data_IF_379412967412
#
_entry.id   IF_379412967412
#
_cell.length_a   1.000
_cell.length_b   1.000
_cell.length_c   1.000
_cell.angle_alpha   90.00
_cell.angle_beta   90.00
_cell.angle_gamma   90.00
#
_symmetry.space_group_name_H-M   'P 1'
#
loop_
_entity.id
_entity.type
_entity.pdbx_description
1 polymer ?
#
# COMPACT_ATOMS: atom_id res chain seq x y z
N UNK A 1 13.66 -7.22 6.22
CA UNK A 1 12.25 -7.94 5.36
C UNK A 1 11.61 -7.21 6.04
N UNK A 2 11.04 -7.07 7.29
CA UNK A 2 9.63 -6.86 7.79
C UNK A 2 9.37 -5.30 7.31
N UNK A 3 10.21 -5.03 7.88
CA UNK A 3 10.54 -2.71 7.69
C UNK A 3 10.14 -3.22 6.87
N UNK A 4 10.51 -3.11 5.78
CA UNK A 4 10.68 -2.71 4.26
C UNK A 4 9.42 -3.02 3.75
N UNK A 5 8.23 -4.41 3.73
CA UNK A 5 7.68 -4.30 3.60
C UNK A 5 6.15 -4.00 4.39
N UNK A 6 6.48 -3.53 5.34
CA UNK A 6 5.57 -2.39 6.26
C UNK A 6 5.80 -1.20 5.53
N UNK A 7 7.23 -0.64 5.36
CA UNK A 7 7.11 0.67 5.11
C UNK A 7 6.65 0.66 3.64
N UNK A 8 6.22 -0.43 2.53
CA UNK A 8 5.78 -0.03 1.24
C UNK A 8 4.07 0.46 1.07
N UNK A 9 3.61 -0.43 2.41
CA UNK A 9 2.29 -0.33 1.82
C UNK A 9 1.80 1.75 2.83
N UNK A 10 2.85 1.58 3.55
CA UNK A 10 2.86 3.35 4.17
C UNK A 10 3.56 4.17 2.81
N UNK A 11 4.25 3.82 2.08
CA UNK A 11 4.55 4.60 1.41
C UNK A 11 3.61 5.11 0.04
N UNK A 12 3.01 3.65 -0.43
CA UNK A 12 2.27 3.90 -1.22
C UNK A 12 0.93 4.43 -1.13
N UNK A 13 0.80 4.73 -0.03
CA UNK A 13 -0.45 5.72 0.56
C UNK A 13 -0.22 7.04 0.29
N UNK A 14 0.94 7.10 1.07
CA UNK A 14 1.34 8.43 1.72
C UNK A 14 1.99 9.62 0.46
N UNK A 15 2.92 8.56 -0.61
CA UNK A 15 3.75 9.25 -1.46
C UNK A 15 2.88 10.02 -2.56
N UNK A 16 1.54 9.50 -2.22
CA UNK A 16 0.61 9.86 -3.59
C UNK A 16 -0.51 11.30 -2.78
N UNK A 17 -0.54 11.60 -1.99
CA UNK A 17 -0.87 12.49 -1.10
C UNK A 17 -1.02 14.11 -1.56
N UNK A 18 0.61 14.48 -1.81
CA UNK A 18 0.94 15.83 -2.57
C UNK A 18 -0.25 15.55 -4.32
N UNK A 19 -0.29 14.18 -4.80
CA UNK A 19 -0.45 14.95 -6.36
C UNK A 19 -2.14 14.22 -6.26
N UNK A 20 -2.50 14.25 -5.20
CA UNK A 20 -4.40 14.27 -4.53
C UNK A 20 -4.68 15.73 -5.66
N UNK A 21 -4.71 16.91 -5.62
CA UNK A 21 -4.72 18.23 -6.13
C UNK A 21 -5.01 18.14 -7.55
N UNK A 22 -3.71 17.34 -8.34
CA UNK A 22 -3.45 17.90 -9.45
C UNK A 22 -4.36 16.27 -10.35
N UNK A 23 -4.60 15.13 -9.41
CA UNK A 23 -5.50 14.55 -10.08
C UNK A 23 -6.93 14.11 -10.42
N UNK A 24 -7.89 15.68 -9.43
CA UNK A 24 -8.24 16.38 -9.03
C UNK A 24 -8.98 17.14 -10.14
N UNK A 25 -7.73 18.12 -10.77
CA UNK A 25 -7.76 18.81 -11.59
C UNK A 25 -7.55 18.23 -12.99
N UNK A 26 -7.36 17.00 -13.31
CA UNK A 26 -6.91 15.90 -14.70
C UNK A 26 -8.20 15.11 -14.98
N UNK A 27 -8.51 14.52 -14.03
CA UNK A 27 -9.94 13.68 -14.59
C UNK A 27 -11.39 15.02 -13.76
N UNK A 28 -10.94 16.55 -13.96
CA UNK A 28 -12.05 17.49 -13.89
C UNK A 28 -13.44 16.93 -12.71
N UNK A 29 -12.63 16.92 -11.37
CA UNK A 29 -13.67 16.14 -10.79
C UNK A 29 -14.66 17.77 -10.00
N UNK A 30 -15.84 17.65 -10.22
CA UNK A 30 -16.40 18.76 -8.97
C UNK A 30 -16.44 19.15 -8.03
N UNK A 31 -16.31 17.95 -7.25
CA UNK A 31 -16.62 17.57 -5.75
C UNK A 31 -14.86 17.35 -5.60
N UNK A 32 -14.35 18.51 -4.47
CA UNK A 32 -13.42 18.61 -3.92
C UNK A 32 -12.75 17.17 -2.89
N UNK A 33 -14.06 16.40 -2.84
CA UNK A 33 -13.69 15.88 -1.34
C UNK A 33 -13.74 13.81 -2.88
N UNK A 34 -14.02 14.39 -3.47
CA UNK A 34 -13.87 13.15 -4.40
C UNK A 34 -12.87 12.12 -5.19
N UNK A 35 -11.75 13.31 -4.75
CA UNK A 35 -10.08 13.03 -4.92
C UNK A 35 -9.65 11.91 -3.71
N UNK A 36 -10.19 12.16 -2.85
CA UNK A 36 -10.19 11.62 -1.29
C UNK A 36 -10.06 9.85 -1.61
N UNK A 37 -11.20 9.81 -2.95
CA UNK A 37 -11.93 8.30 -3.10
C UNK A 37 -10.27 6.81 -3.38
N UNK A 38 -9.51 8.25 -4.16
CA UNK A 38 -8.40 7.14 -4.33
C UNK A 38 -7.66 6.97 -3.15
N UNK A 39 -7.18 7.45 -2.15
CA UNK A 39 -6.80 7.25 -1.02
C UNK A 39 -7.85 5.92 -0.37
N UNK A 40 -9.36 6.02 -0.11
CA UNK A 40 -10.27 5.13 0.11
C UNK A 40 -10.42 4.18 -0.32
N UNK A 41 -10.22 3.84 -1.52
CA UNK A 41 -10.57 2.62 -2.43
C UNK A 41 -9.00 1.90 -1.93
N UNK A 42 -8.21 2.00 -2.28
CA UNK A 42 -7.04 1.45 -1.48
C UNK A 42 -7.01 0.85 -0.40
N UNK A 43 -7.11 2.05 1.03
CA UNK A 43 -7.39 1.46 2.04
C UNK A 43 -8.34 0.87 2.79
N UNK A 44 -9.53 1.04 1.77
CA UNK A 44 -10.54 -0.15 2.30
C UNK A 44 -10.62 -1.27 1.80
N UNK A 45 -10.08 -1.68 0.56
CA UNK A 45 -9.93 -3.29 0.00
C UNK A 45 -8.43 -3.94 0.69
N UNK A 46 -7.57 -3.00 0.97
CA UNK A 46 -6.62 -3.56 1.71
C UNK A 46 -7.03 -3.87 2.93
N UNK A 47 -7.49 -2.96 3.62
CA UNK A 47 -8.97 -3.53 5.37
C UNK A 47 -9.14 -4.87 4.93
N UNK A 48 -10.12 -4.81 4.21
CA UNK A 48 -10.80 -6.48 3.58
C UNK A 48 -10.26 -7.23 3.23
N UNK A 49 -9.41 -6.91 2.46
CA UNK A 49 -8.23 -8.39 1.82
C UNK A 49 -7.24 -9.21 3.26
N UNK A 50 -7.09 -8.21 4.50
CA UNK A 50 -6.24 -9.12 5.35
C UNK A 50 -7.24 -10.11 5.64
N UNK A 51 -8.26 -10.16 6.01
CA UNK A 51 -9.01 -10.83 6.37
C UNK A 51 -8.69 -12.15 5.84
N UNK A 52 -8.60 -12.59 4.36
CA UNK A 52 -8.03 -13.65 3.57
C UNK A 52 -7.09 -13.92 3.39
N UNK A 53 -6.24 -12.83 3.45
CA UNK A 53 -4.67 -13.41 3.22
C UNK A 53 -4.22 -14.57 4.56
N UNK A 54 -4.73 -13.91 5.87
CA UNK A 54 -4.04 -15.15 6.82
C UNK A 54 -4.43 -16.53 6.33
N UNK A 55 -5.73 -17.14 6.33
CA UNK A 55 -5.92 -18.69 5.84
C UNK A 55 -5.66 -19.24 4.28
N UNK A 56 -5.16 -17.99 4.00
CA UNK A 56 -4.82 -18.51 2.53
C UNK A 56 -3.16 -18.64 2.67
N UNK A 57 -2.75 -17.92 3.37
CA UNK A 57 -0.79 -17.93 3.87
C UNK A 57 -0.78 -19.33 4.46
N UNK A 58 -1.58 -19.76 5.32
CA UNK A 58 -1.43 -20.71 6.01
C UNK A 58 -1.96 -22.15 5.28
N UNK A 59 -2.53 -22.09 4.07
CA UNK A 59 -3.33 -23.19 2.99
C UNK A 59 -1.81 -23.08 1.98
N UNK A 60 -1.79 -22.49 1.62
CA UNK A 60 -0.97 -22.27 0.22
C UNK A 60 0.54 -21.80 0.52
N UNK A 61 1.24 -21.73 1.53
CA UNK A 61 2.07 -21.03 2.28
C UNK A 61 3.02 -19.56 1.86
N UNK A 62 3.65 -19.31 2.84
CA UNK A 62 3.75 -17.85 3.16
C UNK A 62 4.33 -17.18 1.46
N UNK A 63 5.15 -18.23 1.47
CA UNK A 63 5.96 -17.37 -0.14
C UNK A 63 5.34 -16.98 -0.85
N UNK A 64 4.53 -18.31 -1.61
CA UNK A 64 3.79 -17.83 -2.72
C UNK A 64 2.84 -17.06 -2.61
N UNK A 65 2.27 -17.37 -1.43
CA UNK A 65 0.50 -16.01 -1.44
C UNK A 65 1.41 -14.42 -1.40
N UNK A 66 2.29 -14.49 -0.85
CA UNK A 66 3.34 -13.16 -0.82
C UNK A 66 4.02 -12.82 -2.13
N UNK A 67 4.12 -13.56 -2.85
CA UNK A 67 4.66 -13.30 -4.41
C UNK A 67 3.30 -12.59 -5.39
N UNK A 68 2.47 -13.86 -5.34
CA UNK A 68 1.26 -13.38 -5.86
C UNK A 68 0.66 -12.18 -5.07
N UNK A 69 0.38 -11.79 -4.28
CA UNK A 69 0.29 -10.51 -4.19
C UNK A 69 0.69 -9.56 -4.40
N UNK A 70 2.19 -9.36 -4.08
CA UNK A 70 3.34 -8.66 -4.46
C UNK A 70 2.79 -8.41 -6.24
N UNK A 71 2.84 -9.60 -7.02
CA UNK A 71 2.25 -9.63 -8.67
C UNK A 71 0.85 -8.46 -8.77
N UNK A 72 0.11 -9.09 -7.93
CA UNK A 72 -1.58 -7.98 -8.00
C UNK A 72 -1.07 -6.38 -7.65
N UNK A 73 -0.21 -6.37 -6.29
CA UNK A 73 0.49 -5.12 -6.22
C UNK A 73 0.87 -4.45 -7.60
N UNK A 74 1.97 -4.93 -7.94
CA UNK A 74 2.31 -4.35 -9.28
C UNK A 74 1.57 -3.69 -10.58
N UNK A 75 0.92 -4.72 -10.89
CA UNK A 75 -0.33 -4.77 -11.69
C UNK A 75 -1.50 -3.61 -11.42
N UNK A 76 -1.73 -3.54 -10.22
CA UNK A 76 -2.64 -2.60 -9.92
C UNK A 76 -1.49 -0.97 -9.81
N UNK A 77 -0.65 -0.54 -9.31
CA UNK A 77 0.31 0.19 -10.32
C UNK A 77 0.26 0.58 -11.25
N UNK A 78 0.63 -0.81 -12.01
CA UNK A 78 0.78 -0.16 -13.40
C UNK A 78 -0.37 0.10 -14.48
N UNK A 79 -1.97 -0.68 -13.57
CA UNK A 79 -3.10 -0.25 -14.11
C UNK A 79 -2.96 1.73 -13.36
N UNK A 80 -2.54 2.19 -12.79
CA UNK A 80 -2.72 3.32 -11.82
C UNK A 80 -2.36 4.64 -13.28
N UNK A 81 -1.40 4.04 -14.01
CA UNK A 81 -0.30 4.87 -14.32
C UNK A 81 -0.94 4.83 -15.95
N UNK A 82 -1.53 3.89 -16.57
CA UNK A 82 -2.67 3.77 -17.86
C UNK A 82 -4.13 4.67 -17.55
N UNK A 83 -4.70 4.59 -16.03
CA UNK A 83 -5.78 4.66 -16.58
C UNK A 83 -6.11 6.44 -17.42
N UNK A 84 -7.23 5.89 -18.22
CA UNK A 84 -7.84 6.91 -19.13
C UNK A 84 -9.31 7.68 -17.82
N UNK A 85 -10.10 7.09 -16.99
CA UNK A 85 -11.04 7.18 -16.43
C UNK A 85 -10.65 7.49 -14.73
N UNK A 86 -11.49 8.16 -14.22
CA UNK A 86 -11.32 8.27 -12.79
C UNK A 86 -11.66 6.70 -11.94
N UNK A 87 -12.86 6.26 -12.12
CA UNK A 87 -12.94 5.20 -11.75
C UNK A 87 -12.42 4.20 -12.21
N UNK A 88 -11.40 3.93 -13.04
CA UNK A 88 -10.52 3.09 -13.97
C UNK A 88 -9.21 3.15 -12.69
N UNK A 89 -9.09 4.59 -12.16
CA UNK A 89 -7.51 5.05 -11.33
C UNK A 89 -7.78 4.15 -9.91
N UNK A 90 -9.59 4.18 -9.78
CA UNK A 90 -10.05 3.42 -8.58
C UNK A 90 -10.23 2.39 -8.22
N UNK A 91 -10.68 1.69 -9.20
CA UNK A 91 -10.73 -0.05 -9.20
C UNK A 91 -9.05 -0.30 -9.34
N UNK A 92 -7.87 0.15 -10.05
CA UNK A 92 -6.65 -0.08 -10.32
C UNK A 92 -6.00 -0.11 -8.91
N UNK A 93 -6.32 1.25 -7.83
CA UNK A 93 -6.12 1.53 -6.07
C UNK A 93 -6.34 0.66 -5.77
N UNK A 94 -7.88 -0.01 -5.79
CA UNK A 94 -8.69 -0.97 -4.93
C UNK A 94 -7.77 -2.27 -5.39
N UNK A 95 -7.76 -2.80 -6.41
CA UNK A 95 -6.21 -3.53 -6.97
C UNK A 95 -5.02 -3.55 -6.36
N UNK A 96 -4.27 -2.49 -6.43
CA UNK A 96 -2.69 -2.44 -5.53
C UNK A 96 -3.23 -2.53 -3.88
N UNK A 97 -4.15 -2.18 -2.91
CA UNK A 97 -4.51 -2.50 -1.76
C UNK A 97 -4.95 -4.05 -1.35
N UNK A 98 -5.87 -4.67 -2.27
CA UNK A 98 -5.64 -6.04 -2.05
C UNK A 98 -4.17 -6.36 -1.95
N UNK A 99 -3.50 -6.68 -3.30
CA UNK A 99 -1.95 -7.08 -3.07
C UNK A 99 -1.03 -6.61 -1.79
N UNK A 100 -1.53 -5.17 -1.57
CA UNK A 100 -0.40 -5.05 -0.45
C UNK A 100 -1.32 -5.40 0.83
N UNK A 101 -2.16 -6.13 0.99
CA UNK A 101 -2.55 -6.09 2.23
C UNK A 101 -2.01 -7.80 2.65
N UNK A 102 -1.22 -8.22 1.59
CA UNK A 102 -0.49 -9.51 2.11
C UNK A 102 1.02 -9.29 2.72
N UNK A 103 1.06 -7.69 2.43
CA UNK A 103 2.63 -7.76 3.33
C UNK A 103 2.83 -7.75 4.76
N UNK A 104 1.74 -7.18 4.68
CA UNK A 104 1.11 -6.62 6.69
C UNK A 104 0.93 -8.14 6.96
N UNK A 105 0.38 -8.61 6.70
CA UNK A 105 -0.20 -9.97 7.25
C UNK A 105 0.77 -10.83 7.51
N UNK A 106 1.40 -11.35 6.13
CA UNK A 106 2.48 -12.28 5.81
C UNK A 106 3.88 -11.86 6.82
N UNK A 107 4.22 -10.55 6.68
CA UNK A 107 4.97 -9.67 7.46
C UNK A 107 4.97 -9.94 9.25
N UNK A 108 3.65 -9.92 9.48
CA UNK A 108 3.43 -10.10 10.98
C UNK A 108 3.46 -11.58 11.03
N UNK A 109 3.69 -12.49 10.57
CA UNK A 109 2.83 -13.59 10.76
C UNK A 109 4.60 -14.81 10.63
N UNK A 110 5.39 -14.38 9.87
CA UNK A 110 6.83 -14.41 9.63
C UNK A 110 7.15 -14.37 10.92
N UNK A 111 7.49 -12.93 11.44
CA UNK A 111 8.19 -12.31 12.60
C UNK A 111 7.41 -14.04 14.12
N UNK A 112 6.08 -13.64 14.12
CA UNK A 112 5.60 -14.38 14.62
C UNK A 112 5.89 -16.27 14.98
N UNK A 113 6.23 -16.25 13.72
CA UNK A 113 6.78 -17.80 13.39
C UNK A 113 8.34 -18.00 13.90
N UNK A 114 9.36 -16.91 13.84
CA UNK A 114 10.43 -17.29 13.79
C UNK A 114 11.06 -16.68 15.40
N UNK A 115 10.26 -15.56 15.79
CA UNK A 115 10.53 -15.22 16.93
C UNK A 115 9.55 -15.55 18.03
N UNK A 116 10.15 -15.59 19.19
CA UNK A 116 9.34 -15.53 20.71
C UNK A 116 9.88 -14.71 21.83
N UNK A 117 8.69 -14.07 22.61
CA UNK A 117 8.97 -13.35 23.95
C UNK A 117 9.66 -12.25 23.55
N UNK A 118 10.63 -11.79 24.27
CA UNK A 118 11.22 -10.52 24.40
C UNK A 118 12.04 -10.02 22.66
N UNK A 119 12.19 -11.28 21.78
CA UNK A 119 13.08 -10.78 20.77
C UNK A 119 11.81 -11.18 19.45
N UNK A 120 10.50 -10.88 19.57
CA UNK A 120 9.62 -11.17 18.98
C UNK A 120 9.23 -9.69 19.35
N UNK A 121 9.03 -9.03 20.18
CA UNK A 121 8.74 -7.50 21.00
C UNK A 121 9.48 -6.64 20.62
N UNK A 122 11.09 -7.15 20.56
CA UNK A 122 11.57 -5.84 19.36
C UNK A 122 11.85 -5.72 18.35
N UNK A 123 11.53 -6.92 17.75
CA UNK A 123 11.50 -6.67 15.86
C UNK A 123 10.56 -6.43 15.71
N UNK A 124 8.90 -6.46 16.52
CA UNK A 124 8.04 -5.62 16.04
C UNK A 124 7.85 -3.97 16.42
N UNK A 125 8.45 -3.49 17.27
CA UNK A 125 8.90 -2.56 17.72
C UNK A 125 9.59 -1.57 16.57
N UNK A 126 10.74 -2.32 16.29
CA UNK A 126 11.62 -1.85 15.42
C UNK A 126 10.82 -1.28 14.13
N UNK A 127 9.61 -2.37 13.85
CA UNK A 127 9.17 -2.76 12.49
C UNK A 127 8.39 -0.89 12.47
N UNK A 128 7.48 -1.41 14.00
CA UNK A 128 6.14 0.07 14.10
C UNK A 128 7.17 1.20 14.07
N UNK A 129 8.52 1.50 14.64
CA UNK A 129 9.48 2.55 14.60
C UNK A 129 8.92 2.73 12.84
N UNK A 130 9.71 2.13 11.98
CA UNK A 130 9.99 2.39 10.58
C UNK A 130 8.71 2.41 9.83
N UNK A 131 7.52 1.68 10.57
CA UNK A 131 6.11 2.63 10.31
C UNK A 131 5.82 3.76 10.42
N UNK A 132 6.38 4.22 11.07
CA UNK A 132 5.83 5.66 12.19
C UNK A 132 6.51 6.74 11.46
N UNK A 133 7.80 5.97 10.75
CA UNK A 133 8.67 7.40 9.99
C UNK A 133 8.03 7.15 8.78
N UNK A 134 8.04 6.70 7.88
CA UNK A 134 7.41 6.78 6.67
C UNK A 134 6.29 7.60 6.43
N UNK A 135 5.40 7.85 6.93
CA UNK A 135 4.42 9.01 6.60
C UNK A 135 4.89 10.20 6.96
N UNK A 136 6.13 9.98 7.50
CA UNK A 136 6.72 11.60 7.61
C UNK A 136 7.19 11.97 6.63
N UNK A 137 8.20 11.08 5.64
CA UNK A 137 8.86 11.54 4.82
C UNK A 137 8.11 10.91 3.41
N UNK A 138 7.27 10.48 3.42
CA UNK A 138 6.85 9.92 2.02
C UNK A 138 6.32 11.44 1.76
N UNK A 139 5.26 12.15 2.35
CA UNK A 139 4.68 13.23 1.16
C UNK A 139 6.18 14.06 0.82
N UNK A 140 6.79 14.68 1.79
CA UNK A 140 7.77 15.25 0.76
C UNK A 140 8.76 14.34 -0.12
N UNK A 141 9.21 13.47 -0.31
CA UNK A 141 9.52 12.56 -1.36
C UNK A 141 8.33 12.34 -2.33
N UNK A 142 7.17 12.41 -2.42
CA UNK A 142 5.81 12.58 -3.29
C UNK A 142 5.96 13.83 -3.98
N UNK A 143 6.52 15.21 -3.11
CA UNK A 143 6.57 16.17 -3.77
C UNK A 143 7.98 16.81 -4.29
N UNK A 144 8.84 15.81 -3.99
CA UNK A 144 10.08 16.04 -5.05
C UNK A 144 9.96 15.50 -6.14
N UNK A 145 9.16 14.57 -6.08
CA UNK A 145 9.06 13.45 -7.08
C UNK A 145 8.27 14.53 -8.25
N UNK A 146 6.92 15.05 -7.94
CA UNK A 146 6.39 16.36 -8.50
C UNK A 146 6.94 16.81 -9.19
N UNK A 147 8.40 17.43 -8.86
CA UNK A 147 8.66 18.72 -8.95
C UNK A 147 10.01 18.15 -10.20
N UNK A 148 9.85 17.40 -10.45
CA UNK A 148 10.64 16.31 -11.78
C UNK A 148 9.81 15.36 -12.46
N UNK A 149 9.06 15.12 -11.98
CA UNK A 149 7.85 13.99 -13.42
C UNK A 149 6.80 14.74 -13.07
N UNK A 150 5.50 14.37 -13.76
CA UNK A 150 4.35 13.96 -13.62
C UNK A 150 3.42 13.06 -12.87
N UNK A 151 2.78 13.04 -11.99
CA UNK A 151 2.27 12.16 -11.08
C UNK A 151 1.88 11.12 -11.37
N UNK A 152 1.87 10.73 -12.81
CA UNK A 152 1.83 9.58 -13.79
C UNK A 152 3.30 8.93 -13.61
#
# INVERSE_FOLDING_TARGET
MVAALSALNALAIDIMLPALPMIGAEFALTNNNDRQLVVVAYVALFGVSQLVYGPLADAFGRRSVLIYALGIFVLGSVLCVFAPTFELLLAARALQGVGAAATRVIATAVVRDLTEGRRMAQIMSMAMTAFMIVPIVAPGVGQLLLLVAPWR
#
